data_IF_202437097065
#
_entry.id   IF_202437097065
#
_cell.length_a   1.000
_cell.length_b   1.000
_cell.length_c   1.000
_cell.angle_alpha   90.00
_cell.angle_beta   90.00
_cell.angle_gamma   90.00
#
_symmetry.space_group_name_H-M   'P 1'
#
loop_
_entity.id
_entity.type
_entity.pdbx_description
1 polymer ?
#
# COMPACT_ATOMS: atom_id res chain seq x y z
N UNK A 1 -16.22 3.90 -4.77
CA UNK A 1 -14.89 2.52 -4.03
C UNK A 1 -14.34 3.66 -3.07
N UNK A 2 -14.86 3.53 -1.73
CA UNK A 2 -13.80 4.36 -0.72
C UNK A 2 -12.59 3.27 -0.46
N UNK A 3 -11.20 3.97 -0.35
CA UNK A 3 -10.00 3.94 0.40
C UNK A 3 -10.00 4.30 1.39
N UNK A 4 -9.32 4.06 2.70
CA UNK A 4 -8.82 4.09 3.41
C UNK A 4 -7.48 4.83 3.94
N UNK A 5 -6.62 4.34 2.82
CA UNK A 5 -5.81 4.70 2.70
C UNK A 5 -5.21 4.04 1.15
N UNK A 6 -4.31 4.81 0.06
CA UNK A 6 -3.78 4.74 -0.90
C UNK A 6 -2.27 5.24 -1.16
N UNK A 7 -1.26 4.38 -1.32
CA UNK A 7 0.38 4.06 -1.49
C UNK A 7 0.62 4.34 -2.98
N UNK A 8 1.40 4.92 -3.04
CA UNK A 8 1.98 5.20 -4.28
C UNK A 8 3.18 4.76 -4.07
N UNK A 9 3.54 3.54 -5.42
CA UNK A 9 4.74 2.68 -4.82
C UNK A 9 4.59 1.54 -4.12
N UNK A 10 5.33 0.52 -4.24
CA UNK A 10 5.19 -1.04 -3.88
C UNK A 10 6.67 -1.53 -3.91
N UNK A 11 7.52 -0.43 -3.50
CA UNK A 11 8.85 -1.23 -3.26
C UNK A 11 8.66 -1.26 -1.58
N UNK A 12 9.61 -1.98 -0.88
CA UNK A 12 9.66 -2.16 0.40
C UNK A 12 9.25 -1.09 1.39
N UNK A 13 9.04 0.04 1.76
CA UNK A 13 8.61 1.24 1.96
C UNK A 13 6.66 1.00 1.71
N UNK A 14 6.75 1.36 0.87
CA UNK A 14 5.28 1.21 0.02
C UNK A 14 4.64 -0.17 0.67
N UNK A 15 4.97 -1.69 0.50
CA UNK A 15 4.25 -2.31 0.80
C UNK A 15 4.10 -3.08 2.93
N UNK A 16 5.28 -2.20 3.57
CA UNK A 16 5.59 -2.00 4.81
C UNK A 16 4.42 -1.10 5.22
N UNK A 17 3.95 -0.25 4.80
CA UNK A 17 3.13 1.03 5.26
C UNK A 17 1.77 0.33 4.78
N UNK A 18 2.01 -0.10 3.82
CA UNK A 18 0.40 -0.63 3.37
C UNK A 18 -0.36 -1.98 4.53
N UNK A 19 0.89 -3.06 4.91
CA UNK A 19 0.51 -3.93 5.59
C UNK A 19 0.20 -3.00 6.98
N UNK A 20 1.06 -2.52 7.34
CA UNK A 20 0.88 -1.43 8.95
C UNK A 20 -0.41 -1.06 8.64
N UNK A 21 -0.99 -0.19 8.02
CA UNK A 21 -2.63 0.71 7.58
C UNK A 21 -3.61 -0.44 8.07
N UNK A 22 -3.22 -2.06 7.49
CA UNK A 22 -4.13 -2.85 7.60
C UNK A 22 -4.15 -3.34 9.39
N UNK A 23 -3.07 -3.43 9.99
CA UNK A 23 -3.02 -3.89 11.31
C UNK A 23 -3.55 -2.20 12.29
N UNK A 24 -3.48 -1.55 11.78
CA UNK A 24 -3.84 -0.23 12.36
C UNK A 24 -4.79 -0.08 12.04
N UNK A 25 -6.27 -1.10 11.66
CA UNK A 25 -7.22 -0.67 11.52
C UNK A 25 -7.64 -0.39 10.42
N UNK A 26 -7.20 0.13 9.46
CA UNK A 26 -7.75 0.36 7.76
C UNK A 26 -8.33 -0.43 7.63
N UNK A 27 -9.48 -0.76 6.77
CA UNK A 27 -10.59 -1.79 6.42
C UNK A 27 -10.12 -2.04 4.75
N UNK A 28 -9.91 -1.14 4.08
CA UNK A 28 -9.07 -1.18 2.87
C UNK A 28 -8.09 -0.15 2.24
N UNK A 29 -7.07 -0.58 1.91
CA UNK A 29 -6.18 0.02 1.24
C UNK A 29 -5.48 -0.80 -0.21
N UNK A 30 -5.19 0.74 -0.81
CA UNK A 30 -4.79 0.94 -1.92
C UNK A 30 -3.54 1.12 -2.63
N UNK A 31 -2.75 -0.25 -3.26
CA UNK A 31 -1.42 0.10 -4.06
C UNK A 31 -1.02 0.28 -5.09
N UNK A 32 -0.64 0.88 -5.54
CA UNK A 32 -0.60 1.69 -6.97
C UNK A 32 1.01 1.42 -7.13
N UNK A 33 1.51 0.54 -8.65
CA UNK A 33 2.80 0.69 -9.19
C UNK A 33 2.16 0.79 -10.25
N UNK A 34 3.59 1.64 -10.83
CA UNK A 34 4.05 1.60 -12.03
C UNK A 34 4.44 0.65 -13.27
N UNK A 35 5.42 -0.03 -12.54
CA UNK A 35 6.27 -0.98 -12.93
C UNK A 35 6.04 -2.44 -12.47
N UNK A 36 6.99 -2.34 -11.19
CA UNK A 36 7.23 -3.82 -10.70
C UNK A 36 6.76 -3.96 -9.10
N UNK A 37 5.96 -5.04 -9.02
CA UNK A 37 5.55 -5.14 -6.85
C UNK A 37 7.31 -5.43 -6.52
N UNK A 38 7.23 -4.81 -5.47
CA UNK A 38 8.85 -4.85 -4.67
C UNK A 38 9.61 -3.90 -5.16
N UNK A 39 8.63 -2.98 -6.13
CA UNK A 39 10.80 -1.93 -6.77
C UNK A 39 11.61 -2.61 -7.10
N UNK A 40 12.98 -1.90 -6.76
CA UNK A 40 14.16 -1.96 -7.27
C UNK A 40 14.22 -3.63 -8.32
#
# INVERSE_FOLDING_TARGET
MDYDLLVIGSGSAGAAAAARALELGAKKVGVIEQDRLGGT
#
